data_IF_506448451114
#
_entry.id   IF_506448451114
#
_cell.length_a   1.000
_cell.length_b   1.000
_cell.length_c   1.000
_cell.angle_alpha   90.00
_cell.angle_beta   90.00
_cell.angle_gamma   90.00
#
_symmetry.space_group_name_H-M   'P 1'
#
loop_
_entity.id
_entity.type
_entity.pdbx_description
1 polymer ?
#
# COMPACT_ATOMS: atom_id res chain seq x y z
N UNK A 1 68.58 -78.61 -46.45
CA UNK A 1 67.56 -77.28 -46.23
C UNK A 1 66.38 -77.07 -45.62
N UNK A 2 65.33 -77.81 -45.67
CA UNK A 2 63.81 -77.82 -45.50
C UNK A 2 63.78 -77.36 -43.99
N UNK A 3 64.71 -78.69 -42.97
CA UNK A 3 64.34 -78.42 -41.47
C UNK A 3 64.96 -76.71 -41.34
N UNK A 4 65.81 -76.44 -42.14
CA UNK A 4 66.66 -74.96 -41.47
C UNK A 4 65.53 -73.30 -42.24
N UNK A 5 64.72 -73.91 -42.86
CA UNK A 5 63.97 -72.59 -43.64
C UNK A 5 62.60 -72.94 -42.36
N UNK A 6 62.42 -73.78 -41.99
CA UNK A 6 61.37 -73.95 -40.77
C UNK A 6 61.82 -73.48 -39.59
N UNK A 7 62.77 -73.62 -39.06
CA UNK A 7 63.07 -73.00 -37.98
C UNK A 7 63.62 -71.39 -37.97
N UNK A 8 63.75 -70.93 -39.16
CA UNK A 8 63.95 -69.27 -39.19
C UNK A 8 62.28 -69.01 -39.60
N UNK A 9 61.23 -69.51 -39.72
CA UNK A 9 60.29 -69.14 -40.06
C UNK A 9 59.60 -68.98 -38.55
N UNK A 10 59.90 -69.92 -38.32
CA UNK A 10 59.42 -70.13 -36.57
C UNK A 10 59.82 -69.62 -35.51
N UNK A 11 60.89 -68.64 -35.89
CA UNK A 11 61.60 -67.83 -35.19
C UNK A 11 61.04 -65.92 -35.71
N UNK A 12 60.80 -66.09 -36.90
CA UNK A 12 59.73 -65.14 -37.20
C UNK A 12 58.53 -64.65 -36.59
N UNK A 13 57.85 -66.05 -36.66
CA UNK A 13 56.68 -66.31 -36.00
C UNK A 13 56.61 -65.94 -34.53
N UNK A 14 57.65 -66.03 -34.01
CA UNK A 14 57.57 -66.08 -32.38
C UNK A 14 58.52 -64.56 -31.73
N UNK A 15 58.67 -64.12 -33.10
CA UNK A 15 58.81 -62.52 -32.59
C UNK A 15 58.10 -61.50 -32.89
N UNK A 16 56.80 -61.82 -34.17
CA UNK A 16 56.04 -61.16 -34.18
C UNK A 16 55.03 -61.17 -33.11
N UNK A 17 54.69 -62.15 -32.75
CA UNK A 17 53.72 -63.02 -31.62
C UNK A 17 53.98 -62.27 -30.29
N UNK A 18 55.17 -62.11 -29.99
CA UNK A 18 56.41 -61.24 -28.90
C UNK A 18 55.91 -59.78 -29.08
N UNK A 19 56.33 -59.00 -30.47
CA UNK A 19 55.80 -57.92 -30.64
C UNK A 19 54.43 -57.25 -30.71
N UNK A 20 53.81 -58.46 -30.82
CA UNK A 20 52.25 -57.93 -30.63
C UNK A 20 51.51 -57.63 -29.19
N UNK A 21 52.14 -58.97 -28.54
CA UNK A 21 51.73 -58.56 -26.77
C UNK A 21 52.32 -57.71 -26.77
N UNK A 22 53.61 -57.39 -27.08
CA UNK A 22 54.01 -55.66 -26.57
C UNK A 22 53.35 -54.83 -26.23
N UNK A 23 53.23 -54.58 -28.12
CA UNK A 23 51.97 -53.13 -27.87
C UNK A 23 50.85 -53.41 -27.63
N UNK A 24 50.51 -54.98 -27.40
CA UNK A 24 48.80 -54.57 -26.53
C UNK A 24 48.71 -54.38 -25.08
N UNK A 25 50.24 -54.48 -25.11
CA UNK A 25 50.13 -54.25 -23.56
C UNK A 25 50.17 -53.18 -23.11
N UNK A 26 51.33 -51.88 -24.28
CA UNK A 26 51.13 -50.60 -24.32
C UNK A 26 50.49 -49.63 -24.48
N UNK A 27 49.27 -50.08 -25.35
CA UNK A 27 48.16 -50.03 -25.71
C UNK A 27 47.34 -50.30 -24.15
N UNK A 28 46.69 -51.02 -23.57
CA UNK A 28 46.23 -51.13 -22.54
C UNK A 28 47.14 -50.20 -21.07
N UNK A 29 48.05 -49.68 -21.32
CA UNK A 29 48.54 -48.90 -20.29
C UNK A 29 48.25 -47.85 -20.65
N UNK A 30 48.48 -47.50 -22.15
CA UNK A 30 47.80 -45.88 -22.13
C UNK A 30 46.73 -45.99 -22.21
N UNK A 31 45.77 -46.26 -22.64
CA UNK A 31 44.38 -46.19 -22.51
C UNK A 31 43.96 -45.91 -20.80
N UNK A 32 44.47 -46.83 -20.18
CA UNK A 32 44.62 -46.69 -18.29
C UNK A 32 44.85 -45.44 -17.81
N UNK A 33 46.01 -44.58 -18.77
CA UNK A 33 46.82 -43.66 -18.05
C UNK A 33 45.56 -42.62 -18.51
N UNK A 34 44.93 -42.49 -19.99
CA UNK A 34 44.27 -41.78 -20.49
C UNK A 34 42.57 -41.71 -19.47
N UNK A 35 42.25 -43.02 -19.06
CA UNK A 35 41.03 -43.03 -18.46
C UNK A 35 41.35 -42.63 -17.01
N UNK A 36 42.60 -42.79 -16.70
CA UNK A 36 42.74 -42.67 -15.08
C UNK A 36 43.23 -40.31 -15.10
N UNK A 37 43.29 -39.53 -16.19
CA UNK A 37 43.24 -39.04 -16.55
C UNK A 37 42.02 -38.18 -16.48
N UNK A 38 41.61 -38.52 -17.25
CA UNK A 38 40.08 -38.75 -17.25
C UNK A 38 39.04 -38.18 -16.31
N UNK A 39 39.50 -39.43 -15.46
CA UNK A 39 38.10 -39.03 -14.01
C UNK A 39 39.13 -38.14 -13.31
N UNK A 40 40.49 -37.38 -12.94
CA UNK A 40 41.02 -36.73 -12.92
C UNK A 40 39.82 -35.36 -12.82
N UNK A 41 39.84 -35.05 -13.95
CA UNK A 41 39.66 -33.91 -14.75
C UNK A 41 37.98 -34.00 -14.38
N UNK A 42 37.32 -35.04 -14.60
CA UNK A 42 36.12 -34.82 -14.35
C UNK A 42 35.43 -34.70 -12.78
N UNK A 43 36.38 -35.31 -12.19
CA UNK A 43 36.15 -34.99 -10.43
C UNK A 43 36.37 -33.47 -10.26
N UNK A 44 37.37 -32.81 -10.93
CA UNK A 44 37.82 -31.71 -10.40
C UNK A 44 36.82 -30.70 -10.78
N UNK A 45 35.88 -31.09 -12.20
CA UNK A 45 34.77 -30.62 -13.02
C UNK A 45 33.64 -30.29 -11.96
N UNK A 46 33.45 -31.41 -11.15
CA UNK A 46 31.99 -31.69 -10.44
C UNK A 46 32.38 -31.27 -9.14
N UNK A 47 33.70 -31.13 -8.63
CA UNK A 47 34.24 -30.38 -7.55
C UNK A 47 33.50 -29.31 -7.51
N UNK A 48 34.33 -28.34 -8.72
CA UNK A 48 34.15 -26.36 -9.00
C UNK A 48 32.53 -26.79 -9.03
N UNK A 49 32.15 -27.59 -9.75
CA UNK A 49 30.36 -26.90 -9.64
C UNK A 49 29.72 -27.03 -8.51
N UNK A 50 29.89 -28.10 -7.46
CA UNK A 50 29.54 -28.08 -6.08
C UNK A 50 29.84 -26.69 -5.02
N UNK A 51 31.01 -26.56 -5.49
CA UNK A 51 31.60 -25.53 -4.70
C UNK A 51 31.01 -24.56 -4.80
N UNK A 52 30.50 -23.89 -6.43
CA UNK A 52 30.12 -22.61 -6.50
C UNK A 52 28.61 -22.94 -6.47
N UNK A 53 27.78 -23.90 -6.32
CA UNK A 53 26.49 -24.41 -5.85
C UNK A 53 26.40 -23.68 -4.71
N UNK A 54 27.27 -24.46 -3.86
CA UNK A 54 27.35 -23.74 -2.05
C UNK A 54 27.52 -22.67 -2.05
N UNK A 55 28.37 -21.83 -2.94
CA UNK A 55 28.48 -20.55 -2.66
C UNK A 55 27.47 -19.47 -2.88
N UNK A 56 26.83 -19.78 -4.03
CA UNK A 56 25.24 -19.37 -4.70
C UNK A 56 24.04 -19.76 -3.25
N UNK A 57 24.33 -20.44 -2.50
CA UNK A 57 23.00 -21.00 -1.67
C UNK A 57 23.59 -19.86 -0.47
N UNK A 58 24.84 -19.43 0.09
CA UNK A 58 25.25 -18.87 1.04
C UNK A 58 24.71 -17.85 0.62
N UNK A 59 25.13 -17.26 -0.22
CA UNK A 59 24.61 -15.09 -0.91
C UNK A 59 22.79 -15.21 -0.97
N UNK A 60 22.22 -16.40 -1.22
CA UNK A 60 20.61 -16.39 -0.98
C UNK A 60 20.40 -16.41 0.11
N UNK A 61 21.13 -17.25 1.29
CA UNK A 61 20.20 -16.97 2.74
C UNK A 61 20.92 -15.79 3.29
N UNK A 62 21.86 -15.48 2.90
CA UNK A 62 22.49 -13.68 3.48
C UNK A 62 21.60 -12.48 2.97
N UNK A 63 21.21 -12.42 1.61
CA UNK A 63 19.69 -11.99 1.12
C UNK A 63 18.69 -11.86 1.49
N UNK A 64 18.36 -13.46 1.97
CA UNK A 64 17.29 -13.38 2.22
C UNK A 64 17.08 -12.86 4.19
N UNK A 65 17.89 -12.97 5.08
CA UNK A 65 18.08 -12.58 6.09
C UNK A 65 18.09 -10.85 6.05
N UNK A 66 18.74 -10.47 5.12
CA UNK A 66 18.96 -8.90 4.64
C UNK A 66 17.34 -8.59 4.52
N UNK A 67 16.84 -9.26 3.86
CA UNK A 67 15.24 -8.65 3.27
C UNK A 67 14.20 -8.76 5.21
N UNK A 68 14.15 -10.39 5.57
CA UNK A 68 14.12 -10.28 6.90
C UNK A 68 13.87 -9.21 7.51
N UNK A 69 15.62 -8.49 8.15
CA UNK A 69 15.81 -7.92 8.59
C UNK A 69 14.98 -6.20 8.36
N UNK A 70 15.13 -5.73 7.15
CA UNK A 70 14.56 -4.84 6.30
C UNK A 70 13.12 -4.97 6.98
N UNK A 71 12.66 -5.62 6.24
CA UNK A 71 11.38 -6.09 6.88
C UNK A 71 10.85 -5.73 8.11
N UNK A 72 11.43 -6.36 9.22
CA UNK A 72 10.99 -5.74 10.30
C UNK A 72 11.41 -4.51 11.15
N UNK A 73 12.46 -4.18 10.81
CA UNK A 73 12.97 -2.30 10.80
C UNK A 73 11.66 -1.62 9.97
N UNK A 74 11.52 -1.72 8.91
CA UNK A 74 9.71 -1.12 7.99
C UNK A 74 8.73 -1.26 9.22
N UNK A 75 8.70 -2.26 9.80
CA UNK A 75 7.23 -2.74 10.34
C UNK A 75 7.64 -1.87 12.13
N UNK A 76 8.80 -1.91 12.40
CA UNK A 76 9.06 -0.82 13.96
C UNK A 76 8.90 0.17 13.59
N UNK A 77 9.75 1.09 12.08
CA UNK A 77 9.56 2.10 11.78
C UNK A 77 8.01 2.73 11.51
N UNK A 78 7.21 2.03 11.15
CA UNK A 78 5.46 2.10 10.68
C UNK A 78 4.98 2.16 12.21
N UNK A 79 5.33 1.29 13.27
CA UNK A 79 4.70 1.52 14.35
C UNK A 79 5.07 2.79 15.44
N UNK A 80 6.70 3.20 14.85
CA UNK A 80 6.83 4.29 15.66
C UNK A 80 6.18 5.37 15.00
N UNK A 81 6.22 5.73 13.71
CA UNK A 81 5.38 7.17 12.97
C UNK A 81 3.93 6.78 13.31
N UNK A 82 3.03 5.59 13.37
CA UNK A 82 1.87 5.65 14.05
C UNK A 82 1.70 6.31 15.01
N UNK A 83 2.60 5.55 16.31
CA UNK A 83 2.67 6.40 17.01
C UNK A 83 2.88 7.70 17.33
N UNK A 84 3.70 8.72 17.05
CA UNK A 84 4.02 9.80 17.03
C UNK A 84 2.92 10.55 16.75
N UNK A 85 2.29 9.59 15.01
CA UNK A 85 1.31 10.55 14.60
C UNK A 85 0.08 10.43 15.62
N UNK A 86 -0.42 9.80 16.61
CA UNK A 86 -1.31 9.45 17.24
C UNK A 86 -0.97 10.33 18.10
N UNK A 87 0.10 10.51 18.69
CA UNK A 87 0.47 11.38 19.59
C UNK A 87 0.40 12.82 19.73
N UNK A 88 0.91 13.36 18.00
CA UNK A 88 0.93 14.88 17.95
C UNK A 88 -0.46 14.92 17.18
N UNK A 89 -1.02 14.17 17.19
CA UNK A 89 -2.82 14.25 16.92
C UNK A 89 -3.89 14.43 18.07
N UNK A 90 -3.37 13.87 19.45
CA UNK A 90 -3.79 13.44 20.52
C UNK A 90 -3.51 14.68 21.14
N UNK A 91 -2.12 15.17 21.10
CA UNK A 91 -1.67 16.68 22.01
C UNK A 91 -2.46 18.01 21.27
N UNK A 92 -2.25 17.68 19.57
CA UNK A 92 -3.31 18.76 18.65
C UNK A 92 -4.50 18.90 19.29
N UNK A 93 -4.92 18.03 19.25
CA UNK A 93 -6.90 17.63 19.17
C UNK A 93 -7.01 17.95 21.13
N UNK A 94 -5.94 17.72 22.05
CA UNK A 94 -6.34 18.40 23.15
C UNK A 94 -5.90 19.68 23.44
N UNK A 95 -5.07 20.57 22.73
CA UNK A 95 -4.94 21.65 22.84
C UNK A 95 -6.01 22.17 21.42
N UNK A 96 -6.58 21.67 20.64
CA UNK A 96 -8.05 22.12 19.98
C UNK A 96 -8.91 21.90 21.07
N UNK A 97 -8.98 20.99 21.36
CA UNK A 97 -10.08 20.69 22.65
C UNK A 97 -10.67 21.80 23.71
N UNK A 98 -8.97 22.16 24.30
CA UNK A 98 -9.16 23.34 25.30
C UNK A 98 -9.50 24.75 24.21
N UNK A 99 -9.29 24.65 23.21
CA UNK A 99 -9.35 25.69 22.11
C UNK A 99 -10.70 25.98 21.88
N UNK A 100 -11.09 25.37 21.48
CA UNK A 100 -12.69 24.66 20.75
C UNK A 100 -13.80 24.77 21.34
N UNK A 101 -13.96 26.14 21.76
CA UNK A 101 -15.13 26.65 22.49
C UNK A 101 -16.86 26.64 21.40
N UNK A 102 -16.37 27.15 20.39
CA UNK A 102 -17.29 27.29 19.34
C UNK A 102 -17.12 26.27 18.08
N UNK A 103 -18.63 26.50 17.39
CA UNK A 103 -18.48 25.67 15.73
C UNK A 103 -17.58 26.96 14.85
N UNK A 104 -17.43 28.04 15.07
CA UNK A 104 -15.93 28.96 14.19
C UNK A 104 -15.36 28.45 14.64
N UNK A 105 -14.82 28.26 15.18
CA UNK A 105 -13.21 27.76 15.24
C UNK A 105 -12.98 26.50 14.50
N UNK A 106 -13.51 25.63 14.20
CA UNK A 106 -13.57 24.06 13.33
C UNK A 106 -13.65 24.76 12.08
N UNK A 107 -14.29 25.66 11.15
CA UNK A 107 -14.38 26.49 10.11
C UNK A 107 -13.17 27.01 9.69
N UNK A 108 -12.60 27.55 10.52
CA UNK A 108 -11.25 28.61 10.32
C UNK A 108 -10.14 27.33 10.26
N UNK A 109 -10.24 26.43 11.18
CA UNK A 109 -8.74 25.56 10.95
C UNK A 109 -8.98 23.98 9.81
N UNK A 110 -9.74 24.08 8.93
CA UNK A 110 -10.33 23.20 7.82
C UNK A 110 -9.62 24.41 6.70
N UNK A 111 -10.11 25.60 7.08
CA UNK A 111 -9.42 26.53 6.04
C UNK A 111 -7.46 26.40 5.82
N UNK A 112 -7.03 26.14 7.27
CA UNK A 112 -5.76 26.58 7.48
C UNK A 112 -4.80 24.97 6.58
N UNK A 113 -6.15 24.01 7.09
CA UNK A 113 -4.61 22.66 6.57
C UNK A 113 -5.02 22.28 5.35
N UNK A 114 -5.77 22.98 4.65
CA UNK A 114 -6.02 23.37 2.73
C UNK A 114 -4.91 23.87 2.25
N UNK A 115 -4.04 24.92 2.92
CA UNK A 115 -2.97 25.37 2.32
C UNK A 115 -1.45 25.26 2.82
N UNK A 116 -1.48 23.82 3.49
CA UNK A 116 -0.56 22.94 3.63
C UNK A 116 0.43 22.40 2.72
N UNK A 117 1.54 22.64 2.01
CA UNK A 117 1.96 22.01 0.99
C UNK A 117 3.19 20.76 1.68
N UNK A 118 2.46 19.55 1.00
CA UNK A 118 2.92 18.34 1.39
C UNK A 118 4.25 17.75 0.14
N UNK A 119 5.18 16.99 0.60
CA UNK A 119 6.33 16.44 -0.22
C UNK A 119 5.96 15.16 -0.54
N UNK A 120 5.20 14.50 -0.04
CA UNK A 120 5.16 13.27 0.22
C UNK A 120 3.65 12.55 -0.51
N UNK A 121 3.66 11.59 -1.50
CA UNK A 121 3.10 11.13 -2.01
C UNK A 121 1.92 10.44 -1.15
N UNK A 122 2.25 9.74 0.04
CA UNK A 122 1.40 8.79 0.80
C UNK A 122 0.73 9.63 1.77
N UNK A 123 0.70 11.08 1.94
CA UNK A 123 0.72 11.76 3.02
C UNK A 123 -0.69 12.29 2.02
N UNK A 124 -0.52 12.64 1.03
CA UNK A 124 -1.84 12.81 -0.25
C UNK A 124 -2.63 12.24 -0.08
N UNK A 125 -2.54 11.12 -0.12
CA UNK A 125 -3.67 9.84 -0.22
C UNK A 125 -4.57 9.12 1.19
N UNK A 126 -4.00 9.96 2.13
CA UNK A 126 -4.83 9.55 3.29
C UNK A 126 -5.37 10.76 3.86
N UNK A 127 -5.06 12.21 3.16
CA UNK A 127 -6.01 12.91 3.36
C UNK A 127 -7.07 12.94 2.39
N UNK A 128 -6.84 12.52 1.08
CA UNK A 128 -7.81 12.29 -0.13
C UNK A 128 -8.92 11.06 0.71
N UNK A 129 -8.41 10.01 1.42
CA UNK A 129 -9.59 9.14 1.72
C UNK A 129 -10.28 10.25 3.12
N UNK A 130 -9.58 10.78 3.87
CA UNK A 130 -10.32 11.74 4.95
C UNK A 130 -11.22 12.61 4.36
N UNK A 131 -10.70 13.09 3.36
CA UNK A 131 -11.73 14.38 2.37
C UNK A 131 -13.11 13.69 2.00
N UNK A 132 -12.74 12.40 1.57
CA UNK A 132 -13.53 11.19 0.90
C UNK A 132 -14.44 11.19 1.45
N UNK A 133 -14.25 10.50 3.31
CA UNK A 133 -15.12 10.43 4.36
C UNK A 133 -15.40 11.63 4.68
N UNK A 134 -15.09 12.70 4.47
CA UNK A 134 -15.39 14.18 4.77
C UNK A 134 -16.44 14.57 3.98
N UNK A 135 -16.73 14.36 2.77
CA UNK A 135 -17.68 14.25 2.07
C UNK A 135 -18.46 13.42 2.35
N UNK A 136 -18.57 12.55 2.43
CA UNK A 136 -19.51 11.01 2.33
C UNK A 136 -20.31 11.77 3.82
N UNK A 137 -19.31 12.59 4.54
CA UNK A 137 -19.77 13.27 6.02
C UNK A 137 -20.65 14.81 5.81
N UNK A 138 -20.82 14.69 4.48
CA UNK A 138 -21.50 15.93 4.21
C UNK A 138 -23.20 15.27 4.50
N UNK A 139 -24.13 15.31 5.08
CA UNK A 139 -25.44 14.85 4.95
C UNK A 139 -25.72 16.20 3.79
N UNK A 140 -26.21 16.44 2.92
CA UNK A 140 -26.72 16.98 1.84
C UNK A 140 -27.09 18.00 2.29
N UNK A 141 -25.75 19.08 2.18
CA UNK A 141 -26.13 20.40 2.19
C UNK A 141 -26.32 21.21 1.25
N UNK A 142 -27.44 20.87 0.71
CA UNK A 142 -28.09 21.72 -0.14
C UNK A 142 -27.57 22.99 -0.11
N UNK A 143 -27.50 23.63 -0.76
CA UNK A 143 -27.06 24.54 -0.70
C UNK A 143 -28.51 25.90 -0.66
N UNK A 144 -28.55 26.10 0.35
CA UNK A 144 -30.17 27.64 0.31
C UNK A 144 -29.87 28.79 0.35
N UNK A 145 -30.25 29.58 -0.57
CA UNK A 145 -30.56 30.12 -1.06
C UNK A 145 -31.20 31.32 -0.70
N UNK A 146 -31.57 32.37 -0.97
CA UNK A 146 -32.63 33.30 -0.98
C UNK A 146 -33.67 32.94 -2.07
N UNK A 147 -35.19 32.98 -1.73
CA UNK A 147 -35.99 32.46 -2.82
C UNK A 147 -36.58 30.96 -2.64
N UNK A 148 -35.30 30.50 -2.17
CA UNK A 148 -35.74 28.76 -2.40
C UNK A 148 -37.38 27.98 -1.36
N UNK A 149 -37.59 27.33 -1.61
CA UNK A 149 -39.24 27.23 -0.45
C UNK A 149 -38.21 25.77 -0.21
N UNK A 150 -38.75 25.72 1.11
CA UNK A 150 -38.37 24.93 2.44
C UNK A 150 -38.85 24.49 3.62
N UNK A 151 -38.84 23.19 3.84
CA UNK A 151 -39.97 22.59 5.22
C UNK A 151 -39.19 22.40 6.12
N UNK A 152 -39.43 22.58 7.38
CA UNK A 152 -39.13 22.26 8.72
C UNK A 152 -39.10 20.53 8.36
N UNK A 153 -37.89 20.00 8.87
CA UNK A 153 -37.52 18.73 9.36
C UNK A 153 -38.05 18.11 10.58
N UNK A 154 -38.33 19.47 11.98
CA UNK A 154 -38.73 19.11 13.07
C UNK A 154 -40.57 19.71 12.89
N UNK A 155 -41.45 18.71 13.57
CA UNK A 155 -42.55 19.13 13.34
C UNK A 155 -42.93 19.55 14.91
N UNK A 156 -43.94 20.80 14.92
CA UNK A 156 -44.30 21.22 15.69
C UNK A 156 -43.68 22.48 16.59
N UNK A 157 -42.77 22.77 15.69
CA UNK A 157 -41.87 24.31 15.42
C UNK A 157 -43.42 25.22 15.90
N UNK A 158 -43.24 26.27 17.13
CA UNK A 158 -44.34 27.31 17.51
C UNK A 158 -43.53 28.35 16.56
N UNK A 159 -44.56 29.25 16.06
CA UNK A 159 -44.55 30.66 15.52
C UNK A 159 -45.53 31.55 16.49
N UNK A 160 -45.35 32.97 16.02
CA UNK A 160 -46.15 33.61 16.70
C UNK A 160 -47.23 33.98 15.53
N UNK A 161 -48.12 33.70 15.67
CA UNK A 161 -49.44 34.41 14.19
C UNK A 161 -49.18 36.22 13.93
N UNK A 162 -48.74 36.45 12.94
CA UNK A 162 -49.07 37.79 12.33
C UNK A 162 -50.72 38.20 12.52
N UNK A 163 -51.54 37.41 12.84
CA UNK A 163 -53.14 37.99 12.89
C UNK A 163 -53.75 37.77 13.90
N UNK A 164 -52.95 37.65 15.21
CA UNK A 164 -53.31 37.08 16.67
C UNK A 164 -52.12 36.94 17.70
N UNK A 165 -52.45 37.50 18.75
CA UNK A 165 -51.34 37.78 20.33
C UNK A 165 -50.88 35.87 20.21
N UNK A 166 -51.68 34.90 19.37
CA UNK A 166 -51.38 33.04 19.54
C UNK A 166 -50.39 32.58 18.74
N UNK A 167 -49.92 31.55 19.33
CA UNK A 167 -48.73 30.91 18.88
C UNK A 167 -49.31 29.60 18.10
N UNK A 168 -48.81 29.11 16.60
CA UNK A 168 -49.10 28.02 16.06
C UNK A 168 -48.20 27.57 15.63
N UNK A 169 -48.55 25.81 15.68
CA UNK A 169 -47.49 25.01 15.43
C UNK A 169 -47.99 24.60 13.48
N UNK A 170 -46.76 24.55 13.00
CA UNK A 170 -46.03 24.52 11.99
C UNK A 170 -46.14 23.02 11.47
N UNK A 171 -46.92 22.52 11.11
CA UNK A 171 -47.32 21.27 10.47
C UNK A 171 -46.92 21.48 9.28
N UNK A 172 -45.45 20.73 8.72
CA UNK A 172 -45.25 20.40 7.29
C UNK A 172 -45.46 21.72 6.50
N UNK A 173 -45.51 22.73 6.36
CA UNK A 173 -45.76 23.59 5.31
C UNK A 173 -44.62 24.07 5.26
N UNK A 174 -44.54 24.89 3.71
CA UNK A 174 -43.51 25.52 2.77
C UNK A 174 -43.19 27.05 3.23
N UNK A 175 -42.37 26.97 3.65
CA UNK A 175 -41.65 28.53 3.47
C UNK A 175 -40.80 29.01 2.50
N UNK A 176 -40.49 30.41 2.03
CA UNK A 176 -39.17 30.96 1.28
C UNK A 176 -38.86 31.30 2.10
N UNK A 177 -37.01 30.97 1.85
CA UNK A 177 -35.97 31.68 1.98
C UNK A 177 -36.36 33.13 2.06
N UNK A 178 -36.34 34.32 3.29
CA UNK A 178 -36.23 35.55 2.51
C UNK A 178 -34.64 36.18 3.15
N UNK A 179 -33.97 35.65 4.07
CA UNK A 179 -32.38 36.63 4.05
C UNK A 179 -31.59 35.03 4.58
N UNK A 180 -30.74 35.06 4.66
CA UNK A 180 -29.54 34.09 4.92
C UNK A 180 -28.73 35.06 6.03
N UNK A 181 -28.07 35.35 6.95
CA UNK A 181 -27.61 36.30 7.95
C UNK A 181 -26.11 35.63 7.90
N UNK A 182 -24.96 36.20 8.51
CA UNK A 182 -23.90 35.87 8.02
C UNK A 182 -23.13 34.99 9.07
N UNK A 183 -24.02 34.69 10.20
CA UNK A 183 -23.87 33.75 11.35
C UNK A 183 -24.64 32.69 11.04
N UNK A 184 -25.17 32.10 9.27
CA UNK A 184 -25.84 31.14 8.79
C UNK A 184 -27.12 30.69 9.35
N UNK A 185 -27.75 31.77 10.07
CA UNK A 185 -29.18 31.68 10.79
C UNK A 185 -30.20 32.16 9.21
N UNK A 186 -30.77 30.79 8.92
CA UNK A 186 -31.93 31.37 7.93
C UNK A 186 -33.34 31.99 8.13
N UNK A 187 -33.47 32.97 7.79
CA UNK A 187 -34.80 33.64 8.11
C UNK A 187 -35.87 33.32 6.38
N UNK A 188 -36.81 32.79 7.22
CA UNK A 188 -37.86 31.84 6.07
C UNK A 188 -39.46 32.84 6.26
N UNK A 189 -40.22 33.04 5.19
CA UNK A 189 -41.45 33.89 5.05
C UNK A 189 -42.01 32.20 4.74
N UNK A 190 -43.50 32.15 5.97
CA UNK A 190 -44.48 30.82 5.30
C UNK A 190 -45.74 32.09 5.35
N UNK A 191 -46.24 30.50 4.59
CA UNK A 191 -48.23 31.02 4.52
C UNK A 191 -48.60 31.41 5.75
N UNK A 192 -48.84 32.93 6.28
CA UNK A 192 -49.50 33.48 7.09
C UNK A 192 -48.28 33.95 8.41
N UNK A 193 -47.44 33.66 8.16
CA UNK A 193 -46.28 34.08 9.33
C UNK A 193 -44.57 34.09 9.07
N UNK A 194 -44.20 35.24 9.00
CA UNK A 194 -43.08 36.38 8.43
C UNK A 194 -42.03 36.12 9.44
N UNK A 195 -40.65 36.31 9.22
CA UNK A 195 -39.42 36.58 9.68
C UNK A 195 -39.23 35.24 11.11
N UNK A 196 -39.50 34.01 10.59
CA UNK A 196 -39.02 32.77 11.12
C UNK A 196 -37.50 32.45 11.18
N UNK A 197 -36.70 32.27 11.94
CA UNK A 197 -35.73 32.00 12.01
C UNK A 197 -35.00 30.65 12.89
N UNK A 198 -33.98 29.63 11.81
CA UNK A 198 -33.37 28.81 12.12
C UNK A 198 -32.14 28.81 11.23
N UNK A 199 -31.62 27.45 11.86
CA UNK A 199 -30.14 27.15 11.69
C UNK A 199 -30.62 26.15 10.37
N UNK A 200 -29.58 25.86 9.14
CA UNK A 200 -29.68 24.98 7.99
C UNK A 200 -30.09 23.80 7.56
N UNK A 201 -29.67 23.27 9.66
CA UNK A 201 -30.16 21.31 9.32
C UNK A 201 -31.64 21.71 10.02
N UNK A 202 -32.35 22.62 10.59
CA UNK A 202 -33.55 22.61 10.64
C UNK A 202 -34.41 22.53 9.31
N UNK A 203 -33.82 22.49 8.13
CA UNK A 203 -34.39 22.68 7.02
C UNK A 203 -34.37 21.77 5.76
N UNK A 204 -35.50 21.09 5.57
CA UNK A 204 -35.32 20.21 3.63
C UNK A 204 -35.89 21.41 2.50
N UNK A 205 -34.99 21.32 1.40
CA UNK A 205 -35.45 21.62 0.54
C UNK A 205 -36.51 20.27 0.20
N UNK A 206 -37.63 20.70 -0.57
CA UNK A 206 -39.08 19.51 -1.08
C UNK A 206 -38.27 18.77 -2.10
#
# INVERSE_FOLDING_TARGET
MIESSRSIHKNFEDQADKAKRNIEEQVVVYVNACNDTTNVYLSSIEQHKIKQSQQKNQEILELKNEKDIQGEVLKKTKSLIDGQINTLLLSSFSDMSRTLQSIEDVHMWTSKLSHVQFDSVSEKLEIDKLIGKINFLKPVIKNIQVGDRVRLIKQGVRVRSQYSDSYIFLSNEIGTVSKISWDKTVYINFPGYSNWSGLHSDLQLP
#
